data_IF_418654753041
#
_entry.id   IF_418654753041
#
_cell.length_a   1.000
_cell.length_b   1.000
_cell.length_c   1.000
_cell.angle_alpha   90.00
_cell.angle_beta   90.00
_cell.angle_gamma   90.00
#
_symmetry.space_group_name_H-M   'P 1'
#
loop_
_entity.id
_entity.type
_entity.pdbx_description
1 polymer ?
#
# COMPACT_ATOMS: atom_id res chain seq x y z
N UNK A 1 -20.00 43.78 -32.81
CA UNK A 1 -19.72 41.91 -32.70
C UNK A 1 -19.14 41.83 -31.52
N UNK A 2 -20.09 41.88 -30.35
CA UNK A 2 -19.59 41.28 -29.26
C UNK A 2 -18.96 39.77 -29.31
N UNK A 3 -17.59 39.51 -29.23
CA UNK A 3 -16.96 37.95 -29.04
C UNK A 3 -17.29 37.90 -27.66
N UNK A 4 -17.93 36.69 -27.55
CA UNK A 4 -18.26 35.59 -26.44
C UNK A 4 -17.17 35.65 -25.86
N UNK A 5 -16.69 35.73 -24.61
CA UNK A 5 -15.43 35.68 -23.94
C UNK A 5 -15.21 33.81 -24.10
N UNK A 6 -14.19 33.54 -24.13
CA UNK A 6 -13.84 32.26 -24.72
C UNK A 6 -13.92 31.81 -23.06
N UNK A 7 -14.19 30.58 -22.29
CA UNK A 7 -14.00 29.75 -20.94
C UNK A 7 -12.80 29.53 -20.69
N UNK A 8 -11.49 29.86 -19.96
CA UNK A 8 -10.53 29.38 -20.05
C UNK A 8 -11.19 28.10 -19.08
N UNK A 9 -10.05 26.92 -19.80
CA UNK A 9 -9.99 25.62 -18.71
C UNK A 9 -8.71 25.26 -18.75
N UNK A 10 -8.75 23.94 -17.59
CA UNK A 10 -7.59 23.35 -17.42
C UNK A 10 -8.22 21.91 -16.75
N UNK A 11 -7.59 21.09 -17.87
CA UNK A 11 -8.03 19.52 -17.89
C UNK A 11 -6.50 18.53 -17.65
N UNK A 12 -6.42 18.01 -16.74
CA UNK A 12 -5.33 16.90 -16.41
C UNK A 12 -6.37 15.22 -17.31
N UNK A 13 -4.98 14.43 -17.74
CA UNK A 13 -5.12 13.45 -17.82
C UNK A 13 -6.09 12.45 -16.90
N UNK A 14 -5.74 12.42 -16.24
CA UNK A 14 -6.32 11.76 -14.56
C UNK A 14 -6.38 12.83 -14.00
N UNK A 15 -7.61 12.19 -13.09
CA UNK A 15 -7.81 13.10 -11.20
C UNK A 15 -7.17 12.19 -10.30
N UNK A 16 -6.35 11.30 -10.33
CA UNK A 16 -6.02 10.30 -9.81
C UNK A 16 -4.87 9.24 -10.29
N UNK A 17 -3.73 9.67 -9.67
CA UNK A 17 -2.83 8.47 -9.59
C UNK A 17 -2.09 7.88 -8.70
N UNK A 18 -2.19 6.54 -8.42
CA UNK A 18 -1.56 5.77 -7.80
C UNK A 18 0.16 5.56 -7.91
N UNK A 19 0.36 5.72 -7.10
CA UNK A 19 2.58 5.80 -7.59
C UNK A 19 2.66 4.72 -6.32
N UNK A 20 4.08 3.55 -6.61
CA UNK A 20 4.97 2.89 -5.95
C UNK A 20 5.15 3.98 -4.80
N UNK A 21 5.66 2.81 -3.78
CA UNK A 21 6.30 3.34 -2.44
C UNK A 21 7.66 3.94 -2.66
N UNK A 22 8.66 3.76 -3.74
CA UNK A 22 9.91 3.74 -4.07
C UNK A 22 9.84 5.36 -4.68
N UNK A 23 10.83 6.55 -4.50
CA UNK A 23 11.04 7.72 -5.20
C UNK A 23 11.26 7.51 -6.42
N UNK A 24 10.37 8.53 -7.14
CA UNK A 24 10.60 8.34 -8.17
C UNK A 24 10.11 10.06 -9.01
N UNK A 25 10.28 10.13 -9.97
CA UNK A 25 9.81 11.35 -11.20
C UNK A 25 8.31 11.30 -11.85
N UNK A 26 7.72 11.66 -11.79
CA UNK A 26 6.39 11.90 -12.67
C UNK A 26 5.59 12.86 -13.18
N UNK A 27 4.86 12.41 -14.55
CA UNK A 27 4.46 13.40 -15.15
C UNK A 27 3.00 13.14 -15.67
N UNK A 28 2.54 14.47 -15.73
CA UNK A 28 0.61 13.77 -15.89
C UNK A 28 0.38 15.08 -16.84
N UNK A 29 -0.01 14.81 -18.44
CA UNK A 29 -0.56 15.73 -19.37
C UNK A 29 -1.68 17.05 -19.04
N UNK A 30 -1.25 18.22 -19.35
CA UNK A 30 -2.55 19.11 -18.76
C UNK A 30 -2.67 20.12 -20.27
N UNK A 31 -3.87 19.45 -20.61
CA UNK A 31 -4.43 20.76 -21.56
C UNK A 31 -5.11 21.96 -21.18
N UNK A 32 -5.03 22.65 -21.47
CA UNK A 32 -4.76 24.18 -20.91
C UNK A 32 -5.42 24.88 -22.03
N UNK A 33 -6.60 26.06 -22.17
CA UNK A 33 -6.62 27.36 -22.82
C UNK A 33 -5.66 28.73 -22.65
N UNK A 34 -4.78 28.31 -20.79
CA UNK A 34 -3.94 29.53 -20.59
C UNK A 34 -2.49 29.25 -20.75
N UNK A 35 -1.87 29.71 -21.14
CA UNK A 35 -0.66 30.32 -21.08
C UNK A 35 0.15 30.23 -19.99
N UNK A 36 0.09 30.61 -19.33
CA UNK A 36 0.39 31.00 -17.74
C UNK A 36 -0.22 32.14 -16.60
N UNK A 37 0.28 31.63 -15.57
CA UNK A 37 -0.44 32.37 -14.62
C UNK A 37 -1.41 31.13 -13.86
N UNK A 38 -0.66 29.96 -14.15
CA UNK A 38 -1.03 29.09 -13.33
C UNK A 38 -1.19 28.62 -11.93
N UNK A 39 -1.22 28.84 -10.77
CA UNK A 39 -0.87 28.41 -9.42
C UNK A 39 -1.02 27.04 -8.73
N UNK A 40 0.12 26.89 -8.79
CA UNK A 40 0.17 25.63 -8.27
C UNK A 40 0.60 25.28 -6.89
N UNK A 41 -0.48 24.60 -5.75
CA UNK A 41 0.05 23.97 -4.73
C UNK A 41 -0.68 22.08 -4.06
N UNK A 42 -0.06 22.12 -3.28
CA UNK A 42 0.21 20.82 -2.78
C UNK A 42 -0.40 20.64 -1.50
N UNK A 43 -1.61 20.04 -1.14
CA UNK A 43 -1.91 19.69 0.27
C UNK A 43 -1.87 18.23 0.55
N UNK A 44 -1.66 17.81 1.71
CA UNK A 44 -1.39 16.57 1.80
C UNK A 44 -2.41 16.01 3.05
N UNK A 45 -2.92 14.53 3.12
CA UNK A 45 -3.72 13.91 3.54
C UNK A 45 -3.62 14.00 5.14
N UNK A 46 -2.29 13.86 5.60
CA UNK A 46 -2.17 13.83 6.79
C UNK A 46 -0.68 15.09 7.60
N UNK A 47 -1.15 15.77 8.41
CA UNK A 47 0.10 16.71 8.56
C UNK A 47 0.96 16.10 9.43
N UNK A 48 1.12 15.02 9.59
CA UNK A 48 2.72 14.48 10.06
C UNK A 48 3.51 13.68 9.78
N UNK A 49 2.76 13.21 8.05
CA UNK A 49 4.04 12.95 6.86
C UNK A 49 5.11 13.91 6.10
N UNK A 50 5.01 15.35 6.41
CA UNK A 50 5.66 16.28 6.26
C UNK A 50 5.78 16.26 4.47
N UNK A 51 6.01 17.18 3.79
CA UNK A 51 6.41 17.14 2.36
C UNK A 51 7.04 16.48 1.44
N UNK A 52 6.15 15.68 0.70
CA UNK A 52 7.22 14.64 0.29
C UNK A 52 7.11 14.73 -1.49
N UNK A 53 6.12 15.84 -1.65
CA UNK A 53 6.00 16.03 -3.12
C UNK A 53 7.20 16.98 -3.98
N UNK A 54 8.11 17.22 -4.47
CA UNK A 54 9.16 18.22 -4.90
C UNK A 54 8.80 18.63 -6.25
N UNK A 55 9.73 19.67 -6.43
CA UNK A 55 9.73 19.81 -7.58
C UNK A 55 8.93 20.10 -8.95
N UNK A 56 7.79 20.65 -8.39
CA UNK A 56 6.14 20.19 -8.88
C UNK A 56 6.51 21.87 -9.45
N UNK A 57 5.98 21.44 -10.81
CA UNK A 57 6.42 22.22 -12.35
C UNK A 57 5.29 22.04 -13.20
N UNK A 58 4.61 23.03 -13.78
CA UNK A 58 3.77 22.99 -14.85
C UNK A 58 4.56 23.60 -16.01
N UNK A 59 4.82 22.92 -17.20
CA UNK A 59 5.63 23.69 -18.63
C UNK A 59 5.30 22.30 -19.53
N UNK A 60 5.21 22.71 -21.02
CA UNK A 60 5.21 22.14 -22.30
C UNK A 60 4.08 21.42 -22.19
N UNK A 61 3.00 21.23 -21.53
CA UNK A 61 1.24 21.01 -20.99
C UNK A 61 2.03 20.07 -20.07
N UNK A 62 2.54 19.50 -19.61
CA UNK A 62 2.95 18.61 -18.55
C UNK A 62 2.81 19.43 -16.81
N UNK A 63 2.06 18.47 -16.20
CA UNK A 63 2.50 18.71 -14.52
C UNK A 63 3.60 17.98 -14.07
N UNK A 64 4.55 17.84 -13.77
CA UNK A 64 5.75 17.29 -13.44
C UNK A 64 6.04 17.51 -11.71
N UNK A 65 6.61 16.28 -11.12
CA UNK A 65 6.66 16.47 -9.69
C UNK A 65 7.81 14.85 -9.36
N UNK A 66 8.20 15.52 -8.38
CA UNK A 66 9.26 14.44 -7.79
C UNK A 66 8.47 13.94 -6.37
N UNK A 67 8.19 12.63 -6.13
CA UNK A 67 7.58 11.73 -5.03
C UNK A 67 8.90 11.30 -4.23
N UNK A 68 8.69 11.43 -3.05
CA UNK A 68 10.01 10.23 -2.08
C UNK A 68 9.97 9.36 -1.62
N UNK A 69 10.30 8.75 -1.43
CA UNK A 69 10.11 7.57 -0.78
C UNK A 69 9.08 7.56 0.55
N UNK A 70 8.43 6.53 0.13
CA UNK A 70 7.54 6.27 1.05
C UNK A 70 7.57 4.79 2.04
N UNK A 71 8.84 5.12 3.21
CA UNK A 71 9.64 4.02 4.07
C UNK A 71 8.66 3.76 5.40
N UNK A 72 7.56 4.23 5.27
CA UNK A 72 6.19 4.09 5.93
C UNK A 72 5.67 2.60 5.82
N UNK A 73 4.82 2.23 6.55
CA UNK A 73 4.25 1.04 6.95
C UNK A 73 2.81 1.55 6.28
N UNK A 74 2.42 2.77 6.02
CA UNK A 74 0.54 3.65 5.86
C UNK A 74 1.27 4.22 4.28
N UNK A 75 -0.20 4.09 3.74
CA UNK A 75 -0.45 4.95 2.58
C UNK A 75 -0.30 6.33 2.59
N UNK A 76 -0.07 7.17 1.80
CA UNK A 76 -0.08 8.57 2.13
C UNK A 76 -0.73 9.09 0.83
N UNK A 77 -1.35 10.46 0.75
CA UNK A 77 -2.03 11.09 0.24
C UNK A 77 -1.59 12.77 -0.15
N UNK A 78 -1.47 13.16 -1.49
CA UNK A 78 -1.63 14.12 -1.65
C UNK A 78 -2.73 14.62 -2.63
N UNK A 79 -2.98 15.81 -2.56
CA UNK A 79 -3.79 16.55 -4.00
C UNK A 79 -2.95 17.53 -4.12
N UNK A 80 -2.34 17.37 -5.29
CA UNK A 80 -2.12 18.68 -6.33
C UNK A 80 -2.89 19.05 -6.63
N UNK A 81 -2.90 20.62 -7.00
CA UNK A 81 -4.24 21.62 -7.31
C UNK A 81 -3.53 22.77 -8.29
N UNK A 82 -4.39 22.70 -10.01
CA UNK A 82 -4.33 23.60 -10.55
C UNK A 82 -5.08 24.90 -10.36
N UNK A 83 -4.96 25.82 -10.15
CA UNK A 83 -5.63 27.12 -9.80
C UNK A 83 -4.94 28.68 -11.03
N UNK A 84 -6.78 29.01 -11.14
CA UNK A 84 -6.13 30.61 -12.85
C UNK A 84 -7.14 31.59 -12.42
N UNK A 85 -6.94 32.52 -12.27
CA UNK A 85 -8.01 33.58 -12.20
C UNK A 85 -7.71 34.30 -12.78
N UNK A 86 -8.61 34.90 -13.97
CA UNK A 86 -8.59 35.62 -14.84
C UNK A 86 -8.63 36.95 -14.22
N UNK A 87 -8.34 38.36 -15.16
CA UNK A 87 -8.78 40.06 -14.68
C UNK A 87 -9.90 40.07 -14.22
N UNK A 88 -11.11 39.45 -14.18
CA UNK A 88 -12.33 39.79 -13.85
C UNK A 88 -12.39 38.88 -12.66
N UNK A 89 -11.93 38.39 -12.07
CA UNK A 89 -12.00 37.22 -11.21
C UNK A 89 -12.68 35.56 -10.64
N UNK A 90 -13.02 35.47 -12.36
CA UNK A 90 -13.25 33.86 -12.45
C UNK A 90 -12.11 32.83 -12.56
N UNK A 91 -12.65 32.42 -11.53
CA UNK A 91 -11.27 31.40 -11.35
C UNK A 91 -11.73 29.59 -12.38
N UNK A 92 -10.61 28.57 -12.58
CA UNK A 92 -10.75 27.88 -13.30
C UNK A 92 -9.69 26.75 -12.65
N UNK A 93 -10.17 25.73 -12.15
CA UNK A 93 -9.05 24.93 -11.20
C UNK A 93 -9.35 22.96 -11.98
N UNK A 94 -8.31 22.73 -11.24
CA UNK A 94 -8.09 21.09 -11.65
C UNK A 94 -7.23 20.41 -10.51
N UNK A 95 -7.64 19.60 -9.98
CA UNK A 95 -6.70 18.81 -9.51
C UNK A 95 -6.36 17.05 -9.39
N UNK A 96 -5.46 16.91 -9.30
CA UNK A 96 -4.97 15.37 -9.28
C UNK A 96 -4.74 14.93 -7.68
N UNK A 97 -5.51 13.45 -7.36
CA UNK A 97 -4.97 13.20 -6.40
C UNK A 97 -4.33 11.59 -6.25
N UNK A 98 -2.99 12.33 -5.59
CA UNK A 98 -1.58 11.32 -5.77
C UNK A 98 -1.95 10.51 -4.54
N UNK A 99 -1.88 9.00 -4.92
CA UNK A 99 -1.80 8.11 -3.56
C UNK A 99 -0.85 6.81 -3.44
N UNK A 100 0.40 7.32 -2.75
CA UNK A 100 1.27 6.42 -2.66
C UNK A 100 1.40 5.11 -1.66
N UNK A 101 1.90 4.45 -2.05
CA UNK A 101 1.93 2.99 -1.63
C UNK A 101 2.64 3.83 -0.50
N UNK A 102 2.76 1.90 0.44
CA UNK A 102 3.41 1.93 1.54
C UNK A 102 4.55 1.43 1.48
N UNK A 103 5.61 0.97 1.66
CA UNK A 103 7.24 0.19 1.89
C UNK A 103 6.53 -1.40 1.80
N UNK A 104 6.65 -1.75 0.65
CA UNK A 104 6.82 -3.69 0.96
C UNK A 104 8.23 -3.93 1.30
N UNK A 105 8.79 -3.02 1.93
CA UNK A 105 10.18 -3.27 3.21
C UNK A 105 10.03 -4.12 4.39
N UNK A 106 10.50 -5.30 4.39
CA UNK A 106 10.43 -5.79 5.67
C UNK A 106 10.93 -5.43 7.03
N UNK A 107 11.68 -4.34 6.66
CA UNK A 107 12.44 -3.70 7.35
C UNK A 107 11.61 -2.63 8.17
N UNK A 108 10.88 -1.97 7.40
CA UNK A 108 9.34 -0.85 8.15
C UNK A 108 8.14 -1.72 8.02
N UNK A 109 8.34 -2.93 8.56
CA UNK A 109 7.06 -3.59 8.92
C UNK A 109 7.32 -3.56 10.19
N UNK A 110 5.73 -3.36 10.68
CA UNK A 110 5.14 -3.52 12.13
C UNK A 110 4.61 -4.49 12.83
N UNK A 111 5.19 -4.41 13.90
CA UNK A 111 4.66 -6.09 14.75
C UNK A 111 3.47 -5.70 15.35
N UNK A 112 2.58 -6.67 14.81
CA UNK A 112 1.04 -6.64 15.37
C UNK A 112 0.47 -8.19 15.88
N UNK A 113 -0.18 -7.98 16.94
CA UNK A 113 -0.84 -9.21 17.60
C UNK A 113 -1.22 -10.36 16.70
N UNK A 114 -1.69 -11.47 17.34
CA UNK A 114 -2.93 -12.46 16.85
C UNK A 114 -4.11 -11.95 16.57
N UNK A 115 -4.87 -11.38 17.17
CA UNK A 115 -6.31 -10.98 17.20
C UNK A 115 -6.02 -9.67 16.00
N UNK A 116 -5.58 -8.59 16.01
CA UNK A 116 -5.38 -7.53 14.94
C UNK A 116 -5.31 -8.66 13.45
N UNK A 117 -4.75 -10.24 13.27
CA UNK A 117 -4.56 -10.88 12.41
C UNK A 117 -5.87 -11.52 12.30
N UNK A 118 -6.29 -11.92 13.32
CA UNK A 118 -7.57 -12.54 13.08
C UNK A 118 -8.78 -11.63 12.65
N UNK A 119 -8.80 -10.49 13.51
CA UNK A 119 -9.53 -9.78 12.71
C UNK A 119 -9.77 -9.42 11.61
N UNK A 120 -8.28 -9.19 10.50
CA UNK A 120 -8.16 -8.92 8.79
C UNK A 120 -9.29 -9.50 8.54
N UNK A 121 -10.20 -8.56 7.39
CA UNK A 121 -10.93 -9.06 6.69
C UNK A 121 -10.24 -10.20 5.37
N UNK A 122 -11.99 -10.63 4.51
CA UNK A 122 -10.94 -12.00 3.32
C UNK A 122 -10.55 -10.57 2.24
N UNK A 123 -9.30 -10.78 1.55
CA UNK A 123 -8.96 -10.59 0.52
C UNK A 123 -7.40 -9.84 0.87
N UNK A 124 -6.70 -9.44 -0.01
CA UNK A 124 -5.31 -9.27 -0.08
C UNK A 124 -5.33 -8.06 1.54
N UNK A 125 -3.51 -9.13 2.13
CA UNK A 125 -3.28 -7.90 3.37
C UNK A 125 -2.19 -6.55 2.86
N UNK A 126 -3.22 -5.63 2.95
CA UNK A 126 -2.31 -4.29 2.44
C UNK A 126 -1.70 -3.84 3.29
N UNK A 127 -1.26 -4.13 4.37
CA UNK A 127 -0.71 -3.29 5.74
C UNK A 127 1.16 -4.36 5.61
N UNK A 128 1.66 -3.02 5.92
CA UNK A 128 3.34 -3.28 6.12
C UNK A 128 3.15 -4.18 7.60
N UNK A 129 2.75 -5.21 7.89
CA UNK A 129 2.82 -5.41 9.30
C UNK A 129 3.33 -6.81 9.23
N UNK A 130 3.91 -7.78 10.56
CA UNK A 130 4.26 -9.01 10.70
C UNK A 130 3.72 -9.29 12.04
N UNK A 131 3.72 -10.90 12.09
CA UNK A 131 3.10 -11.21 13.52
C UNK A 131 4.62 -12.13 14.02
N UNK A 132 4.89 -12.53 15.65
CA UNK A 132 5.79 -13.22 16.02
C UNK A 132 5.44 -14.50 16.48
N UNK A 133 5.44 -15.70 16.31
CA UNK A 133 4.93 -16.86 17.16
C UNK A 133 5.71 -17.88 17.18
N UNK A 134 5.10 -18.97 17.22
CA UNK A 134 5.97 -20.25 17.13
C UNK A 134 5.45 -21.10 16.42
N UNK A 135 6.19 -22.25 15.49
CA UNK A 135 5.49 -22.60 14.36
C UNK A 135 5.11 -24.25 15.51
N UNK A 136 3.77 -24.40 15.06
CA UNK A 136 3.05 -25.78 15.85
C UNK A 136 2.82 -26.91 14.62
N UNK A 137 2.23 -26.19 13.47
CA UNK A 137 2.42 -27.25 12.49
C UNK A 137 3.52 -26.59 11.55
N UNK A 138 4.14 -27.61 10.53
CA UNK A 138 5.23 -27.38 9.86
C UNK A 138 5.34 -27.63 8.45
N UNK A 139 3.84 -28.01 7.83
CA UNK A 139 3.78 -27.92 6.31
C UNK A 139 4.03 -29.63 5.74
N UNK A 140 4.09 -30.27 7.14
CA UNK A 140 4.67 -31.66 5.88
C UNK A 140 3.29 -32.73 5.98
N UNK A 141 2.31 -32.43 6.11
CA UNK A 141 1.44 -33.04 5.36
C UNK A 141 1.06 -32.86 4.21
N UNK A 142 1.34 -34.09 3.23
CA UNK A 142 0.90 -34.49 1.74
C UNK A 142 0.69 -34.56 1.08
N UNK A 143 -0.78 -34.31 2.32
CA UNK A 143 -2.26 -34.39 1.72
C UNK A 143 -2.87 -33.27 1.37
N UNK A 144 -2.69 -32.40 0.83
CA UNK A 144 -3.05 -31.06 0.78
C UNK A 144 -2.15 -30.25 -0.18
N UNK A 145 -2.71 -29.88 -1.50
CA UNK A 145 -2.15 -29.10 -2.48
C UNK A 145 -1.45 -28.01 -2.42
N UNK A 146 -1.52 -27.31 -1.25
CA UNK A 146 -0.27 -26.68 -0.52
C UNK A 146 -0.40 -27.08 0.47
N UNK A 147 1.46 -26.70 1.32
CA UNK A 147 1.97 -26.75 2.58
C UNK A 147 0.81 -26.36 3.38
N UNK A 148 0.23 -26.78 4.59
CA UNK A 148 -0.49 -26.07 5.94
C UNK A 148 0.42 -25.83 6.78
N UNK A 149 0.48 -24.72 7.23
CA UNK A 149 1.40 -24.13 8.43
C UNK A 149 0.85 -24.03 9.30
N UNK A 150 0.85 -24.14 10.64
CA UNK A 150 0.29 -22.76 12.06
C UNK A 150 1.18 -22.59 12.90
N UNK A 151 1.10 -21.09 13.11
CA UNK A 151 2.24 -20.30 14.03
C UNK A 151 1.13 -19.93 15.43
N UNK A 152 1.62 -20.23 16.49
CA UNK A 152 0.86 -19.29 17.82
C UNK A 152 1.50 -18.69 18.66
N UNK A 153 0.80 -17.76 19.13
CA UNK A 153 1.88 -16.94 20.37
C UNK A 153 1.41 -17.47 21.37
N UNK A 154 1.86 -16.58 22.73
CA UNK A 154 2.13 -17.29 23.77
C UNK A 154 1.07 -17.32 24.67
N UNK A 155 0.20 -16.98 24.12
CA UNK A 155 -1.32 -17.03 24.88
C UNK A 155 -2.55 -18.13 23.88
N UNK A 156 -1.67 -18.87 23.16
CA UNK A 156 -1.93 -20.07 22.55
C UNK A 156 -2.98 -19.44 21.41
N UNK A 157 -3.05 -18.33 20.90
CA UNK A 157 -3.64 -18.58 19.52
C UNK A 157 -2.93 -18.43 18.49
N UNK A 158 -3.96 -19.10 17.69
CA UNK A 158 -3.48 -19.62 16.67
C UNK A 158 -3.79 -19.01 15.19
N UNK A 159 -2.72 -19.00 14.21
CA UNK A 159 -2.74 -18.18 12.52
C UNK A 159 -2.84 -19.35 11.60
N UNK A 160 -3.34 -19.84 10.63
CA UNK A 160 -3.22 -20.47 9.89
C UNK A 160 -2.73 -20.60 8.49
N UNK A 161 -2.03 -20.67 8.00
CA UNK A 161 -0.69 -20.25 6.49
C UNK A 161 -0.70 -21.33 5.49
N UNK A 162 -0.93 -21.13 4.37
CA UNK A 162 -0.35 -21.96 3.23
C UNK A 162 0.84 -21.23 2.34
N UNK A 163 1.44 -22.26 1.95
CA UNK A 163 2.34 -22.30 1.06
C UNK A 163 2.22 -23.00 -0.49
N UNK A 164 2.75 -22.80 -1.50
CA UNK A 164 2.91 -23.63 -2.58
C UNK A 164 4.83 -24.05 -2.54
N UNK A 165 5.35 -24.05 -1.48
CA UNK A 165 6.84 -24.31 -1.45
C UNK A 165 6.98 -24.37 -0.10
N UNK A 166 7.72 -25.23 0.47
CA UNK A 166 8.82 -25.27 1.77
C UNK A 166 9.31 -24.09 1.95
N UNK A 167 8.68 -23.85 2.87
CA UNK A 167 8.98 -22.63 3.92
C UNK A 167 10.44 -22.85 4.60
N UNK A 168 11.01 -23.82 5.14
CA UNK A 168 12.16 -24.46 5.80
C UNK A 168 12.12 -23.85 7.17
N UNK A 169 10.86 -23.88 7.68
CA UNK A 169 10.63 -24.09 9.12
C UNK A 169 10.06 -25.44 9.40
N UNK A 170 10.46 -25.63 10.85
CA UNK A 170 10.25 -26.86 12.06
C UNK A 170 9.20 -26.14 12.80
N UNK A 171 8.49 -27.38 13.38
CA UNK A 171 8.34 -27.23 14.41
C UNK A 171 8.72 -26.74 15.61
N UNK A 172 8.18 -25.85 16.28
CA UNK A 172 8.84 -25.23 17.46
C UNK A 172 9.78 -24.16 17.07
N UNK A 173 10.18 -24.20 15.86
CA UNK A 173 10.75 -22.56 15.62
C UNK A 173 10.02 -21.73 15.66
N UNK A 174 10.32 -20.07 16.12
CA UNK A 174 10.24 -19.49 16.27
C UNK A 174 10.32 -18.05 15.40
N UNK A 175 9.24 -17.81 14.77
CA UNK A 175 9.49 -16.90 13.38
C UNK A 175 8.68 -15.80 13.57
N UNK A 176 9.14 -14.80 12.59
CA UNK A 176 8.57 -13.56 12.17
C UNK A 176 7.58 -13.54 11.08
N UNK A 177 6.51 -13.88 10.97
CA UNK A 177 5.42 -14.10 9.93
C UNK A 177 5.33 -12.88 9.21
N UNK A 178 5.84 -12.34 7.99
CA UNK A 178 5.32 -11.01 7.43
C UNK A 178 3.84 -11.59 6.90
N UNK A 179 2.66 -10.09 6.57
CA UNK A 179 1.22 -10.67 6.40
C UNK A 179 1.22 -9.95 5.02
N UNK A 180 2.11 -9.04 4.33
CA UNK A 180 1.80 -8.06 3.26
C UNK A 180 1.99 -9.07 2.17
N UNK A 181 1.09 -8.74 1.12
CA UNK A 181 1.07 -9.26 0.18
C UNK A 181 0.41 -10.91 0.50
N UNK A 182 0.05 -11.05 0.99
CA UNK A 182 -0.57 -12.53 1.53
C UNK A 182 -2.18 -11.98 1.27
N UNK A 183 -2.81 -13.09 1.01
CA UNK A 183 -4.40 -12.91 1.15
C UNK A 183 -5.02 -13.63 2.36
N UNK A 184 -6.15 -13.60 2.99
CA UNK A 184 -6.68 -14.38 3.73
C UNK A 184 -7.91 -14.30 3.05
N UNK A 185 -8.17 -16.44 3.59
CA UNK A 185 -9.15 -16.68 2.47
C UNK A 185 -10.04 -17.16 3.92
N UNK A 186 -11.25 -17.54 3.93
CA UNK A 186 -12.35 -17.82 5.04
C UNK A 186 -12.55 -19.36 3.66
N UNK A 187 -12.25 -20.29 4.85
CA UNK A 187 -12.21 -21.73 4.45
C UNK A 187 -13.36 -22.46 5.45
N UNK A 188 -14.30 -23.14 5.06
CA UNK A 188 -15.58 -23.76 5.63
C UNK A 188 -14.95 -25.51 5.59
N UNK A 189 -15.12 -26.08 6.66
CA UNK A 189 -14.59 -28.14 6.55
C UNK A 189 -15.67 -27.99 7.72
N UNK A 190 -16.76 -28.95 6.82
CA UNK A 190 -17.68 -29.36 7.31
C UNK A 190 -18.60 -28.15 8.58
N UNK A 191 -18.45 -28.56 9.63
CA UNK A 191 -19.69 -27.20 10.14
C UNK A 191 -18.70 -26.20 11.27
N UNK A 192 -17.14 -26.05 10.65
CA UNK A 192 -16.15 -25.01 11.08
C UNK A 192 -15.89 -24.34 9.73
N UNK A 193 -15.41 -22.79 10.11
CA UNK A 193 -15.05 -21.66 9.55
C UNK A 193 -13.97 -21.17 10.17
N UNK A 194 -12.82 -21.19 9.39
CA UNK A 194 -11.55 -20.46 9.90
C UNK A 194 -11.20 -20.09 8.72
N UNK A 195 -10.25 -18.80 8.86
CA UNK A 195 -9.52 -18.21 8.06
C UNK A 195 -7.80 -18.42 7.70
N UNK A 196 -6.90 -18.45 6.55
CA UNK A 196 -6.21 -19.12 6.31
C UNK A 196 -5.41 -18.17 5.35
N UNK A 197 -4.47 -17.77 5.52
CA UNK A 197 -3.39 -16.64 5.14
C UNK A 197 -2.62 -17.89 3.48
N UNK A 198 -2.78 -17.56 2.62
CA UNK A 198 -2.14 -17.81 1.25
C UNK A 198 -1.85 -16.74 0.84
N UNK A 199 -0.64 -17.35 -0.14
CA UNK A 199 0.30 -16.68 -1.10
C UNK A 199 1.64 -16.61 -0.25
N UNK A 200 1.53 -17.88 0.99
CA UNK A 200 2.71 -17.23 1.82
C UNK A 200 4.09 -17.48 0.93
N UNK A 201 4.95 -17.16 0.56
CA UNK A 201 6.89 -17.55 0.27
C UNK A 201 7.70 -17.17 1.21
N UNK A 202 8.48 -17.31 0.73
CA UNK A 202 10.04 -17.73 1.50
C UNK A 202 9.95 -15.95 2.11
N UNK A 203 10.25 -15.37 1.42
CA UNK A 203 10.47 -13.64 1.93
C UNK A 203 9.33 -13.23 3.12
N UNK A 204 8.34 -14.30 3.24
CA UNK A 204 7.47 -14.21 4.35
C UNK A 204 7.74 -14.19 5.91
N UNK A 205 9.10 -15.26 5.72
CA UNK A 205 9.64 -15.49 6.90
C UNK A 205 10.95 -14.91 7.24
N UNK A 206 10.65 -13.46 7.92
CA UNK A 206 11.47 -12.59 8.60
C UNK A 206 12.70 -12.59 9.27
N UNK A 207 12.52 -13.47 10.27
CA UNK A 207 13.22 -14.02 11.46
C UNK A 207 13.03 -15.25 11.36
N UNK A 208 13.93 -16.65 11.40
CA UNK A 208 13.77 -17.70 12.23
C UNK A 208 14.43 -17.59 13.60
N UNK A 209 14.17 -18.53 14.32
CA UNK A 209 14.70 -18.92 15.48
C UNK A 209 14.51 -20.90 15.71
N UNK A 210 15.84 -21.52 15.69
CA UNK A 210 15.39 -22.68 15.76
C UNK A 210 14.98 -22.80 17.37
N UNK A 211 13.79 -23.57 17.11
CA UNK A 211 12.94 -24.07 18.82
C UNK A 211 14.27 -25.33 19.03
N UNK A 212 14.27 -25.50 20.65
CA UNK A 212 15.03 -26.45 21.06
C UNK A 212 13.68 -27.82 21.01
N UNK A 213 14.17 -28.93 20.45
CA UNK A 213 13.27 -29.74 20.39
C UNK A 213 12.63 -30.62 21.74
#
# INVERSE_FOLDING_TARGET
LSQMPVESYIRLETEALPISATAAHHEIAVETSVDSGIDLSVSYGDEEGGAWIENLTLADGKLAFDAGENDSSERRIAVISLLYQDEFGRTTEAAVRITQSFSMNPSAATEKDFAFAAALGTGDVEENVYVTGQIVLDGRNANFPNRRYSIQDAEGRALLFESTIDLGVARNDRVRLWLLGSTVKEVAEGTFTYKVFTGIAAEHIMQKEAGSP
#
